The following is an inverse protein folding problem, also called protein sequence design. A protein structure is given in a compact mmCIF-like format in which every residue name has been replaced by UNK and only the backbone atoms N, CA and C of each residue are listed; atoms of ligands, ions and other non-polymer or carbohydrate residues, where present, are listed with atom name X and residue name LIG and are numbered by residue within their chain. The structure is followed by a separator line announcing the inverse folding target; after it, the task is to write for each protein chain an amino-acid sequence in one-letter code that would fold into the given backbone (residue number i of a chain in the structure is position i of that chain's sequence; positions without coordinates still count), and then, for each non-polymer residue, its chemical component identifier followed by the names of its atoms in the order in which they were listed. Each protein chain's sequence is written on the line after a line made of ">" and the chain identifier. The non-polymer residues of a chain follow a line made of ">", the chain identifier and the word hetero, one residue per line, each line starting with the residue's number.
data_IF_959021295602
#
_entry.id   IF_959021295602
#
_cell.length_a   1.000
_cell.length_b   1.000
_cell.length_c   1.000
_cell.angle_alpha   90.00
_cell.angle_beta   90.00
_cell.angle_gamma   90.00
#
_symmetry.space_group_name_H-M   'P 1'
#
loop_
_entity.id
_entity.type
_entity.pdbx_description
1 polymer ?
#
# COMPACT_ATOMS: atom_id res chain seq x y z
N UNK A 1 -10.21 -1.10 -53.50
CA UNK A 1 -10.62 -2.70 -53.43
C UNK A 1 -11.82 -2.13 -52.63
N UNK A 2 -13.18 -2.87 -52.72
CA UNK A 2 -14.26 -2.85 -51.83
C UNK A 2 -14.48 -3.79 -51.83
N UNK A 3 -15.44 -4.49 -50.54
CA UNK A 3 -15.78 -5.62 -50.37
C UNK A 3 -15.77 -5.84 -48.70
N UNK A 4 -16.74 -6.56 -48.05
CA UNK A 4 -17.53 -6.46 -48.16
C UNK A 4 -18.34 -5.97 -46.26
N UNK A 5 -19.61 -5.09 -46.16
CA UNK A 5 -20.61 -5.25 -45.32
C UNK A 5 -21.62 -6.16 -45.81
N UNK A 6 -21.50 -7.22 -44.45
CA UNK A 6 -22.67 -8.34 -43.94
C UNK A 6 -23.24 -8.06 -42.75
N UNK A 7 -24.22 -7.10 -42.59
CA UNK A 7 -25.60 -6.86 -41.88
C UNK A 7 -26.28 -7.80 -41.71
N UNK A 8 -26.56 -9.17 -40.73
CA UNK A 8 -27.66 -9.73 -40.21
C UNK A 8 -28.09 -9.68 -39.33
N UNK A 9 -29.38 -8.98 -39.21
CA UNK A 9 -30.29 -8.87 -38.22
C UNK A 9 -31.81 -10.09 -38.34
N UNK A 10 -31.48 -10.86 -37.30
CA UNK A 10 -32.96 -11.51 -37.02
C UNK A 10 -33.29 -11.45 -35.24
N UNK A 11 -34.19 -10.84 -34.84
CA UNK A 11 -35.25 -11.48 -33.88
C UNK A 11 -35.35 -11.30 -32.41
N UNK A 12 -35.80 -10.32 -31.69
CA UNK A 12 -36.20 -11.02 -30.26
C UNK A 12 -37.26 -12.47 -30.37
N UNK A 13 -36.73 -12.74 -28.93
CA UNK A 13 -37.73 -13.56 -28.37
C UNK A 13 -37.24 -13.25 -26.99
N UNK A 14 -38.56 -12.86 -26.24
CA UNK A 14 -38.90 -13.07 -24.60
C UNK A 14 -39.49 -13.63 -23.91
N UNK A 15 -38.28 -14.36 -23.30
CA UNK A 15 -39.06 -15.82 -22.48
C UNK A 15 -39.15 -15.30 -21.19
N UNK A 16 -40.39 -14.46 -20.75
CA UNK A 16 -40.73 -14.50 -19.27
C UNK A 16 -41.52 -15.39 -18.39
N UNK A 17 -41.00 -16.45 -17.61
CA UNK A 17 -41.36 -17.72 -17.25
C UNK A 17 -40.49 -17.16 -15.28
N UNK A 18 -41.96 -16.64 -15.11
CA UNK A 18 -41.69 -16.56 -13.47
C UNK A 18 -42.27 -18.00 -12.10
N UNK A 19 -40.66 -18.48 -11.72
CA UNK A 19 -41.84 -19.24 -10.20
C UNK A 19 -40.64 -18.97 -9.18
N UNK A 20 -40.68 -18.44 -8.15
CA UNK A 20 -40.46 -18.49 -6.86
C UNK A 20 -40.21 -19.40 -6.32
N UNK A 21 -39.44 -20.31 -5.04
CA UNK A 21 -39.50 -20.61 -3.87
C UNK A 21 -38.15 -21.85 -3.60
N UNK A 22 -37.57 -20.82 -2.92
CA UNK A 22 -37.19 -21.29 -1.35
C UNK A 22 -35.93 -22.90 -1.76
N UNK A 23 -34.74 -22.07 -0.49
CA UNK A 23 -33.25 -22.76 -0.08
C UNK A 23 -32.52 -22.08 -0.68
N UNK A 24 -32.48 -21.35 -0.20
CA UNK A 24 -31.92 -21.01 1.87
C UNK A 24 -30.57 -21.35 1.57
N UNK A 25 -29.30 -20.23 1.03
CA UNK A 25 -28.17 -20.52 1.72
C UNK A 25 -27.82 -18.94 1.05
N UNK A 26 -27.91 -18.12 1.32
CA UNK A 26 -27.21 -16.78 1.34
C UNK A 26 -26.21 -16.89 1.28
N UNK A 27 -25.17 -17.05 -0.03
CA UNK A 27 -24.08 -16.69 -0.05
C UNK A 27 -24.04 -14.89 0.37
N UNK A 28 -23.74 -14.92 1.45
CA UNK A 28 -23.05 -13.64 2.07
C UNK A 28 -21.73 -13.44 1.38
N UNK A 29 -22.11 -13.01 0.02
CA UNK A 29 -20.18 -12.77 -0.74
C UNK A 29 -20.20 -11.36 0.61
N UNK A 30 -19.04 -11.82 1.00
CA UNK A 30 -18.53 -11.03 1.56
C UNK A 30 -18.08 -9.81 0.92
N UNK A 31 -18.88 -8.79 1.40
CA UNK A 31 -18.44 -7.36 0.18
C UNK A 31 -16.92 -7.35 0.26
N UNK A 32 -15.76 -7.75 -0.04
CA UNK A 32 -14.56 -7.42 0.20
C UNK A 32 -14.28 -6.04 0.06
N UNK A 33 -14.84 -5.21 1.06
CA UNK A 33 -14.95 -4.08 1.21
C UNK A 33 -14.08 -3.39 -0.41
N UNK A 34 -14.38 -2.48 -0.67
CA UNK A 34 -13.43 -1.82 -1.73
C UNK A 34 -12.35 -1.15 -1.00
N UNK A 35 -11.10 -1.27 -0.99
CA UNK A 35 -10.20 -0.78 -0.80
C UNK A 35 -10.53 0.90 -0.55
N UNK A 36 -10.54 1.19 0.94
CA UNK A 36 -11.00 2.52 1.31
C UNK A 36 -9.76 3.64 1.03
N UNK A 37 -9.07 3.80 -0.13
CA UNK A 37 -8.01 4.57 -0.20
C UNK A 37 -8.46 6.06 0.32
N UNK A 38 -9.55 6.35 -0.11
CA UNK A 38 -10.28 7.86 0.52
C UNK A 38 -10.08 7.93 2.02
N UNK A 39 -10.39 6.73 3.25
CA UNK A 39 -10.71 6.70 4.49
C UNK A 39 -9.55 6.29 4.99
N UNK A 40 -8.20 5.87 4.41
CA UNK A 40 -7.28 5.73 5.34
C UNK A 40 -6.32 6.66 5.75
N UNK A 41 -6.01 7.22 7.16
CA UNK A 41 -5.52 7.91 7.89
C UNK A 41 -4.23 7.33 8.01
N UNK A 42 -2.86 7.98 7.47
CA UNK A 42 -1.56 7.30 7.74
C UNK A 42 -1.00 7.43 8.62
N UNK A 43 -1.68 8.48 10.01
CA UNK A 43 -1.37 7.75 11.22
C UNK A 43 -1.73 6.74 12.06
N UNK A 44 -2.83 6.24 11.55
CA UNK A 44 -3.40 4.74 12.26
C UNK A 44 -3.20 3.30 11.62
N UNK A 45 -2.31 3.74 10.62
CA UNK A 45 -1.59 2.10 9.61
C UNK A 45 -0.58 1.83 10.66
N UNK A 46 0.26 2.38 11.57
CA UNK A 46 1.22 1.71 12.48
C UNK A 46 1.46 1.80 13.27
N UNK A 47 1.41 0.87 14.50
CA UNK A 47 1.45 0.70 16.15
C UNK A 47 2.99 0.86 16.25
N UNK A 48 3.25 1.28 17.71
CA UNK A 48 4.44 0.79 18.83
C UNK A 48 5.18 -0.34 17.83
N UNK A 49 4.83 -1.09 18.09
CA UNK A 49 5.28 -2.26 17.81
C UNK A 49 5.97 -2.42 16.91
N UNK A 50 5.40 -2.11 15.59
CA UNK A 50 6.09 -1.90 13.91
C UNK A 50 6.98 -1.23 13.92
N UNK A 51 6.74 0.34 14.54
CA UNK A 51 7.67 1.33 14.88
C UNK A 51 8.64 1.30 15.62
N UNK A 52 8.62 0.40 16.81
CA UNK A 52 9.82 0.52 17.29
C UNK A 52 11.20 -0.47 16.96
N UNK A 53 11.20 -0.79 16.08
CA UNK A 53 12.51 -1.93 15.84
C UNK A 53 13.26 -0.97 14.87
N UNK A 54 12.43 0.59 13.88
CA UNK A 54 12.95 1.52 13.49
C UNK A 54 12.94 2.78 13.93
N UNK A 55 12.78 2.83 15.08
CA UNK A 55 12.80 4.60 15.79
C UNK A 55 14.04 4.55 17.17
N UNK A 56 14.94 5.15 17.02
CA UNK A 56 15.60 4.74 18.44
C UNK A 56 15.19 5.94 19.67
N UNK A 57 14.44 6.49 19.50
CA UNK A 57 13.28 7.02 20.79
C UNK A 57 11.88 6.56 20.38
N UNK A 58 11.66 6.39 20.94
CA UNK A 58 10.60 5.51 20.44
C UNK A 58 9.45 6.11 19.97
N UNK A 59 8.50 5.89 18.94
CA UNK A 59 7.72 6.66 18.17
C UNK A 59 6.97 7.73 17.91
N UNK A 60 6.88 8.05 19.66
CA UNK A 60 5.83 9.45 19.84
C UNK A 60 4.38 8.99 18.79
N UNK A 61 3.63 10.29 19.20
CA UNK A 61 2.67 10.37 18.29
C UNK A 61 2.76 10.89 17.15
N UNK A 62 2.34 9.83 15.63
CA UNK A 62 2.87 9.98 14.33
C UNK A 62 2.62 11.76 14.38
N UNK A 63 3.08 12.51 13.33
CA UNK A 63 2.40 14.27 13.13
C UNK A 63 2.21 14.03 11.66
N UNK A 64 0.75 14.40 11.31
CA UNK A 64 0.37 14.21 9.97
C UNK A 64 1.04 15.12 9.06
N UNK A 65 1.58 14.90 7.89
CA UNK A 65 1.75 15.73 7.02
C UNK A 65 0.90 15.86 5.71
N UNK A 66 0.02 16.98 5.60
CA UNK A 66 -0.39 17.20 4.55
C UNK A 66 0.28 18.00 2.99
N UNK A 67 0.00 17.80 2.44
CA UNK A 67 0.85 17.95 0.94
C UNK A 67 -0.74 18.05 -0.11
N UNK A 68 -0.81 19.05 -0.96
CA UNK A 68 -2.00 18.88 -1.80
C UNK A 68 -2.20 17.85 -2.54
N UNK A 69 -1.78 16.60 -2.65
CA UNK A 69 -1.93 15.43 -3.11
C UNK A 69 -1.61 14.49 -2.09
N UNK A 70 -0.65 14.48 -0.70
CA UNK A 70 -0.23 13.65 -0.12
C UNK A 70 -0.79 13.49 1.21
N UNK A 71 -1.61 12.54 1.89
CA UNK A 71 -1.44 12.30 2.94
C UNK A 71 -0.42 11.57 3.38
N UNK A 72 0.63 11.93 4.68
CA UNK A 72 1.75 11.13 5.13
C UNK A 72 1.91 11.59 6.78
N UNK A 73 2.06 10.22 7.37
CA UNK A 73 2.29 10.62 8.68
C UNK A 73 3.70 10.01 8.97
N UNK A 74 4.23 11.11 9.66
CA UNK A 74 5.94 11.08 10.67
C UNK A 74 5.82 10.72 11.61
N UNK A 75 6.87 9.94 12.35
CA UNK A 75 7.24 9.06 13.31
C UNK A 75 8.84 9.97 13.43
N UNK A 76 9.25 9.77 14.78
CA UNK A 76 10.37 10.53 15.05
C UNK A 76 11.03 11.39 15.32
N UNK A 77 12.25 11.66 14.95
CA UNK A 77 13.25 12.87 14.93
C UNK A 77 14.24 13.58 14.35
N UNK A 78 13.74 14.47 12.97
CA UNK A 78 13.96 14.98 11.98
C UNK A 78 16.08 15.19 11.92
N UNK A 79 16.13 15.82 13.16
CA UNK A 79 17.21 16.52 13.39
C UNK A 79 18.31 15.34 13.70
N UNK A 80 17.64 14.14 13.96
CA UNK A 80 18.15 12.90 14.38
C UNK A 80 18.41 12.02 13.43
N UNK A 81 17.80 12.24 12.17
CA UNK A 81 17.80 11.26 10.80
C UNK A 81 17.16 10.05 11.36
N UNK A 82 16.13 10.14 12.33
CA UNK A 82 15.67 8.82 12.74
C UNK A 82 14.11 8.91 12.31
N UNK A 83 13.15 8.63 11.37
CA UNK A 83 12.33 8.78 10.73
C UNK A 83 11.25 7.98 10.07
N UNK A 84 10.07 7.58 10.58
CA UNK A 84 9.62 6.98 9.43
C UNK A 84 8.66 7.54 9.20
N UNK A 85 8.24 7.32 7.58
CA UNK A 85 7.00 8.38 6.91
C UNK A 85 6.35 7.09 6.55
N UNK A 86 5.31 7.02 6.78
CA UNK A 86 4.04 6.34 5.64
C UNK A 86 3.64 7.55 4.99
N UNK A 87 2.90 6.98 3.27
CA UNK A 87 2.56 7.94 2.55
C UNK A 87 1.25 6.94 1.55
N UNK A 88 -0.22 7.19 1.53
CA UNK A 88 -0.74 6.69 0.70
C UNK A 88 -0.88 6.94 -0.58
N UNK A 89 0.43 7.33 -1.30
CA UNK A 89 0.55 7.66 -2.76
C UNK A 89 2.03 8.08 -3.03
N UNK A 90 2.40 8.00 -4.02
CA UNK A 90 3.80 7.56 -4.72
C UNK A 90 5.32 8.53 -3.92
N UNK A 91 6.34 7.96 -3.86
CA UNK A 91 7.27 8.24 -3.56
C UNK A 91 7.82 9.79 -4.44
N UNK A 92 7.94 10.73 -3.72
CA UNK A 92 8.77 12.16 -4.34
C UNK A 92 9.43 12.16 -5.11
N UNK A 93 10.33 11.35 -5.37
CA UNK A 93 11.61 11.04 -6.10
C UNK A 93 11.53 9.52 -6.33
N UNK A 94 10.26 9.28 -6.87
CA UNK A 94 10.32 7.40 -7.58
C UNK A 94 11.23 7.61 -8.65
N UNK A 95 12.67 7.28 -8.17
CA UNK A 95 13.68 6.54 -9.56
C UNK A 95 13.28 5.21 -9.87
N UNK A 96 14.22 4.77 -10.90
CA UNK A 96 14.09 3.29 -10.99
C UNK A 96 14.51 2.44 -9.79
N UNK A 97 14.04 1.26 -9.79
CA UNK A 97 13.66 0.34 -8.90
C UNK A 97 14.90 -0.11 -8.77
N UNK A 98 15.47 -0.33 -7.82
CA UNK A 98 16.83 -0.83 -7.30
C UNK A 98 16.79 -2.29 -6.99
N UNK A 99 15.91 -3.08 -6.33
CA UNK A 99 15.62 -4.61 -6.47
C UNK A 99 13.63 -4.80 -5.52
N UNK A 100 13.33 -5.64 -6.14
CA UNK A 100 12.33 -5.91 -5.05
C UNK A 100 12.07 -6.59 -4.35
N UNK A 101 11.41 -6.74 -3.42
CA UNK A 101 10.62 -7.54 -2.26
C UNK A 101 9.58 -8.23 -2.19
N UNK A 102 8.85 -9.34 -1.79
CA UNK A 102 7.65 -9.67 -1.97
C UNK A 102 7.09 -9.25 0.13
N UNK A 103 6.55 -8.34 -0.15
CA UNK A 103 5.84 -7.96 1.28
C UNK A 103 3.88 -8.63 1.13
N UNK A 104 3.86 -9.57 1.97
CA UNK A 104 2.46 -9.74 2.27
C UNK A 104 2.13 -10.79 0.67
N UNK A 105 2.98 -11.09 0.03
CA UNK A 105 2.14 -11.40 -1.35
C UNK A 105 2.78 -10.39 -2.22
N UNK A 106 2.65 -9.12 -2.30
CA UNK A 106 2.73 -7.88 -3.74
C UNK A 106 4.15 -7.83 -3.52
N UNK A 107 4.42 -7.72 -5.11
CA UNK A 107 5.60 -7.37 -5.24
C UNK A 107 6.11 -5.94 -4.67
N UNK A 108 6.98 -5.40 -3.96
CA UNK A 108 7.02 -4.07 -3.64
C UNK A 108 8.27 -3.34 -3.86
N UNK A 109 8.85 -2.35 -4.39
CA UNK A 109 9.81 -1.83 -5.55
C UNK A 109 10.40 -1.09 -4.19
N UNK A 110 12.25 -1.39 -4.47
CA UNK A 110 13.25 -0.84 -3.23
C UNK A 110 13.20 0.75 -4.43
N UNK A 111 13.11 1.86 -4.08
CA UNK A 111 13.24 3.03 -4.94
C UNK A 111 14.63 3.53 -4.61
N UNK A 112 15.60 3.65 -2.71
CA UNK A 112 16.49 3.89 -2.44
C UNK A 112 16.80 2.75 -1.17
N UNK A 113 18.06 2.43 -1.54
CA UNK A 113 18.31 2.14 -0.53
C UNK A 113 20.27 2.34 0.31
N UNK A 114 20.11 2.81 1.49
CA UNK A 114 21.85 2.95 2.05
C UNK A 114 21.57 2.47 3.43
N UNK A 115 22.75 2.80 3.85
CA UNK A 115 22.65 2.21 5.92
C UNK A 115 21.87 2.73 6.39
N UNK A 116 21.65 4.44 6.19
CA UNK A 116 20.20 5.08 6.93
C UNK A 116 19.34 5.30 6.10
N UNK A 117 19.05 5.03 4.85
CA UNK A 117 17.60 5.33 4.31
C UNK A 117 17.35 4.61 3.49
N UNK A 118 16.23 3.82 3.04
CA UNK A 118 15.49 2.83 2.83
C UNK A 118 13.76 3.66 2.25
N UNK A 119 13.23 3.62 0.64
CA UNK A 119 12.27 3.42 0.55
C UNK A 119 11.62 2.61 -0.33
N UNK A 120 10.80 1.63 0.47
CA UNK A 120 9.70 0.73 0.02
C UNK A 120 8.56 1.55 -0.84
N UNK A 121 7.79 1.01 -1.97
CA UNK A 121 6.86 1.17 -2.52
C UNK A 121 6.03 0.71 -3.14
N UNK A 122 4.91 0.02 -2.70
CA UNK A 122 3.83 -1.30 -2.77
C UNK A 122 2.90 -0.72 -3.77
N UNK A 123 2.26 -0.91 -5.25
CA UNK A 123 1.58 -0.28 -5.89
C UNK A 123 0.50 -1.43 -6.70
N UNK A 124 -0.82 -1.06 -5.93
CA UNK A 124 -1.99 -1.75 -6.41
C UNK A 124 -2.89 -1.45 -7.42
N UNK A 125 -4.19 -1.91 -7.95
CA UNK A 125 -5.11 -1.43 -8.53
C UNK A 125 -5.61 0.34 -8.05
N UNK A 126 -5.48 -0.34 -6.03
CA UNK A 126 -6.59 0.96 -5.66
C UNK A 126 -5.68 1.68 -4.89
N UNK A 127 -4.40 1.51 -5.30
CA UNK A 127 -3.26 2.77 -5.29
C UNK A 127 -1.57 2.33 -4.31
N UNK A 128 -1.13 3.22 -4.40
CA UNK A 128 0.48 3.61 -3.86
C UNK A 128 0.78 3.26 -2.19
N UNK A 129 1.16 2.66 -1.60
CA UNK A 129 1.72 2.76 -0.38
C UNK A 129 3.32 3.20 -0.47
N UNK A 130 3.99 4.07 0.19
CA UNK A 130 5.29 4.65 -0.01
C UNK A 130 5.50 4.40 1.44
N UNK A 131 6.96 3.87 1.80
CA UNK A 131 7.78 3.86 3.11
C UNK A 131 8.77 4.28 3.04
N UNK A 132 9.16 5.75 3.61
CA UNK A 132 10.21 6.08 3.97
C UNK A 132 11.00 5.97 5.37
N UNK A 133 11.92 5.48 5.35
CA UNK A 133 12.84 5.09 6.96
C UNK A 133 13.89 5.83 6.47
N UNK A 134 13.91 6.42 7.63
CA UNK A 134 15.78 7.04 7.88
C UNK A 134 16.28 6.21 8.99
N UNK A 135 17.40 5.99 9.56
CA UNK A 135 17.34 5.20 10.65
C UNK A 135 18.77 6.29 11.36
N UNK A 136 18.98 6.13 12.25
CA UNK A 136 19.71 6.81 13.18
C UNK A 136 21.21 6.47 13.04
N UNK A 137 22.09 7.34 13.53
CA UNK A 137 23.48 7.33 13.00
C UNK A 137 23.73 6.33 14.04
N UNK A 138 23.22 5.85 14.72
CA UNK A 138 23.62 4.55 15.66
C UNK A 138 23.03 3.23 15.15
N UNK A 139 22.10 2.96 13.88
CA UNK A 139 21.75 2.03 13.73
C UNK A 139 23.27 1.00 12.93
N UNK A 140 23.45 0.08 13.73
CA UNK A 140 24.20 -0.57 13.58
C UNK A 140 23.70 -2.38 12.65
N UNK A 141 23.52 -2.06 11.72
CA UNK A 141 23.46 -3.31 10.59
C UNK A 141 24.19 -2.22 9.35
N UNK A 142 23.94 -3.87 8.06
CA UNK A 142 24.89 -4.12 7.07
C UNK A 142 23.72 -3.12 6.46
N UNK A 143 24.72 -2.33 5.42
CA UNK A 143 24.43 -0.65 4.87
C UNK A 143 23.60 -1.23 3.89
N UNK A 144 23.76 -2.60 3.10
CA UNK A 144 23.13 -2.68 1.54
C UNK A 144 21.77 -3.61 2.02
N UNK A 145 21.25 -3.74 3.31
CA UNK A 145 19.82 -4.69 3.75
C UNK A 145 19.01 -3.21 4.89
N UNK A 146 19.30 -2.25 4.28
CA UNK A 146 18.64 -1.31 5.38
C UNK A 146 16.50 -1.57 5.11
N UNK A 147 16.44 -1.75 4.08
CA UNK A 147 15.34 -2.08 3.52
C UNK A 147 14.15 -3.22 3.99
N UNK A 148 15.30 -4.35 4.65
CA UNK A 148 15.10 -6.08 4.98
C UNK A 148 14.00 -5.48 6.55
N UNK A 149 14.78 -4.03 6.74
CA UNK A 149 13.96 -3.80 7.62
C UNK A 149 12.88 -3.43 8.12
N UNK A 150 12.44 -2.89 7.08
CA UNK A 150 10.58 -2.45 6.63
C UNK A 150 9.65 -2.94 6.23
N UNK A 151 10.39 -4.09 5.69
CA UNK A 151 9.33 -5.08 5.35
C UNK A 151 8.27 -5.65 6.74
N UNK A 152 8.51 -5.87 7.88
CA UNK A 152 7.33 -6.12 8.54
C UNK A 152 6.32 -5.10 8.81
N UNK A 153 6.87 -3.65 8.66
CA UNK A 153 6.08 -2.68 8.82
C UNK A 153 5.14 -2.59 7.55
N UNK A 154 5.86 -2.59 6.48
CA UNK A 154 4.96 -2.41 5.16
C UNK A 154 3.94 -3.38 5.44
N UNK A 155 4.42 -4.55 5.80
CA UNK A 155 3.47 -6.13 5.70
C UNK A 155 1.98 -5.69 6.19
N UNK A 156 2.24 -4.82 7.69
CA UNK A 156 1.43 -4.85 8.72
C UNK A 156 0.66 -3.18 8.11
N UNK A 157 1.11 -2.34 7.20
CA UNK A 157 -0.02 -1.04 7.09
C UNK A 157 -0.42 -2.11 5.61
N UNK A 158 0.42 -2.77 4.63
CA UNK A 158 -0.87 -3.78 3.63
C UNK A 158 -2.52 -4.49 4.55
N UNK A 159 -2.01 -4.88 5.28
CA UNK A 159 -2.91 -5.98 6.17
C UNK A 159 -3.70 -5.02 6.76
N UNK A 160 -3.31 -3.66 7.10
CA UNK A 160 -4.81 -2.95 8.02
C UNK A 160 -5.62 -2.15 6.68
N UNK A 161 -4.56 -1.84 5.41
CA UNK A 161 -5.37 -1.51 4.35
C UNK A 161 -6.16 -2.61 3.69
N UNK A 162 -6.38 -3.71 3.47
CA UNK A 162 -6.93 -4.81 3.19
C UNK A 162 -6.31 -4.99 1.47
N UNK A 163 -5.19 -4.87 1.39
CA UNK A 163 -4.41 -4.28 0.33
C UNK A 163 -4.28 -6.14 0.09
N UNK A 164 -4.20 -6.95 0.33
CA UNK A 164 -3.79 -8.15 0.49
C UNK A 164 -4.32 -9.50 -0.77
#
# INVERSE_FOLDING_TARGET
>A
MYSNKAAFTVTLAAVVTTLSACGGGSDEADDSAAVQWDAAEPCTLADAETLAPLLTAGAGEGTTAEHEDRRACVWGVAEALNTVTISTTDAPDSGDSLRTFDVGGLESRVLAESKYHCVLETTTEAGTLSIETKFGLDAITNPDRSCERSVPLAEHVLNQLNWT
#
